data_IF_673030378477
#
_entry.id   IF_673030378477
#
_cell.length_a   1.000
_cell.length_b   1.000
_cell.length_c   1.000
_cell.angle_alpha   90.00
_cell.angle_beta   90.00
_cell.angle_gamma   90.00
#
_symmetry.space_group_name_H-M   'P 1'
#
loop_
_entity.id
_entity.type
_entity.pdbx_description
1 polymer ?
#
# COMPACT_ATOMS: atom_id res chain seq x y z
N UNK A 1 -8.97 -9.44 -9.82
CA UNK A 1 -8.60 -9.92 -11.10
C UNK A 1 -7.06 -9.60 -11.01
N UNK A 2 -6.74 -7.84 -10.73
CA UNK A 2 -5.60 -7.52 -10.85
C UNK A 2 -4.74 -8.17 -9.80
N UNK A 3 -4.88 -8.27 -8.76
CA UNK A 3 -3.94 -8.41 -7.45
C UNK A 3 -3.46 -10.20 -7.53
N UNK A 4 -4.90 -10.75 -8.63
CA UNK A 4 -4.59 -12.14 -8.62
C UNK A 4 -3.31 -12.49 -9.94
N UNK A 5 -3.34 -12.00 -10.92
CA UNK A 5 -2.68 -11.53 -12.23
C UNK A 5 -1.00 -11.12 -11.82
N UNK A 6 -1.05 -10.45 -10.59
CA UNK A 6 0.57 -10.20 -9.87
C UNK A 6 0.79 -11.15 -9.25
N UNK A 7 0.07 -11.89 -8.60
CA UNK A 7 0.81 -12.91 -7.65
C UNK A 7 1.14 -13.92 -8.77
N UNK A 8 0.57 -14.39 -10.06
CA UNK A 8 0.65 -14.98 -10.94
C UNK A 8 1.72 -14.84 -11.74
N UNK A 9 2.09 -13.42 -12.34
CA UNK A 9 3.76 -12.79 -12.39
C UNK A 9 4.94 -12.95 -11.67
N UNK A 10 4.13 -12.75 -10.40
CA UNK A 10 5.50 -12.99 -9.19
C UNK A 10 5.91 -14.13 -8.76
N UNK A 11 5.29 -15.54 -8.93
CA UNK A 11 5.52 -16.22 -8.54
C UNK A 11 5.08 -16.58 -6.64
N UNK A 12 3.72 -15.70 -7.41
CA UNK A 12 2.80 -16.01 -5.81
C UNK A 12 3.45 -14.94 -4.58
N UNK A 13 4.48 -14.48 -5.07
CA UNK A 13 5.04 -13.07 -4.21
C UNK A 13 4.13 -12.13 -4.14
N UNK A 14 3.95 -11.11 -3.38
CA UNK A 14 3.18 -9.28 -3.07
C UNK A 14 4.05 -8.56 -4.04
N UNK A 15 5.36 -8.93 -4.52
CA UNK A 15 6.12 -7.70 -5.28
C UNK A 15 7.41 -8.34 -5.14
N UNK A 16 8.17 -7.26 -5.69
CA UNK A 16 9.79 -7.87 -5.85
C UNK A 16 10.66 -7.23 -5.08
N UNK A 17 10.22 -6.24 -4.42
CA UNK A 17 11.14 -5.16 -3.68
C UNK A 17 11.43 -5.94 -2.26
N UNK A 18 12.44 -5.68 -1.65
CA UNK A 18 12.65 -6.40 -0.55
C UNK A 18 11.85 -6.60 0.82
N UNK A 19 11.09 -5.76 0.85
CA UNK A 19 9.98 -6.01 1.46
C UNK A 19 9.43 -6.90 1.86
N UNK A 20 9.19 -7.17 0.30
CA UNK A 20 7.73 -8.42 0.23
C UNK A 20 8.80 -9.82 0.25
N UNK A 21 9.92 -9.68 0.89
CA UNK A 21 10.65 -11.39 1.61
C UNK A 21 10.47 -11.99 2.79
N UNK A 22 10.30 -12.89 3.48
CA UNK A 22 10.49 -13.46 4.27
C UNK A 22 11.24 -12.58 5.50
N UNK A 23 10.71 -12.59 6.67
CA UNK A 23 11.79 -12.01 7.77
C UNK A 23 12.14 -10.66 7.29
N UNK A 24 11.62 -9.65 6.18
CA UNK A 24 12.32 -8.16 6.65
C UNK A 24 11.31 -7.56 7.46
N UNK A 25 12.12 -6.62 8.13
CA UNK A 25 11.30 -6.02 8.90
C UNK A 25 10.91 -4.44 8.48
N UNK A 26 9.30 -4.41 8.40
CA UNK A 26 8.78 -2.85 8.08
C UNK A 26 7.85 -3.11 8.57
N UNK A 27 8.45 -1.64 9.58
CA UNK A 27 7.42 -1.31 10.31
C UNK A 27 6.09 -0.24 9.86
N UNK A 28 6.01 0.17 8.77
CA UNK A 28 5.07 1.50 8.40
C UNK A 28 5.18 1.49 7.18
N UNK A 29 3.78 0.92 6.18
CA UNK A 29 3.57 0.74 5.16
C UNK A 29 2.42 1.68 4.46
N UNK A 30 2.44 1.86 3.16
CA UNK A 30 1.34 2.79 2.86
C UNK A 30 0.90 2.27 1.63
N UNK A 31 -0.13 1.35 1.38
CA UNK A 31 -0.45 1.39 0.08
C UNK A 31 -1.67 1.87 -0.66
N UNK A 32 -0.94 2.90 -1.93
CA UNK A 32 -1.56 3.84 -2.49
C UNK A 32 -2.52 3.49 -3.83
N UNK A 33 -3.69 3.72 -3.45
CA UNK A 33 -4.61 3.22 -4.75
C UNK A 33 -4.99 1.81 -4.45
N UNK A 34 -5.30 2.00 -3.34
CA UNK A 34 -5.54 0.01 -2.18
C UNK A 34 -6.83 -0.55 -3.27
N UNK A 35 -7.40 0.36 -3.61
CA UNK A 35 -8.53 -0.60 -4.09
C UNK A 35 -9.29 -1.16 -3.11
N UNK A 36 -9.64 -2.53 -3.74
CA UNK A 36 -10.44 -3.22 -2.49
C UNK A 36 -9.39 -3.90 -1.57
N UNK A 37 -8.21 -3.18 -1.40
CA UNK A 37 -7.26 -3.18 -0.45
C UNK A 37 -6.90 -4.85 0.02
N UNK A 38 -7.12 -5.99 -0.79
CA UNK A 38 -6.62 -7.30 -0.88
C UNK A 38 -5.28 -7.01 -0.74
N UNK A 39 -4.51 -6.33 -1.72
CA UNK A 39 -2.82 -6.51 -1.00
C UNK A 39 -2.20 -6.02 0.03
N UNK A 40 -3.08 -4.92 0.41
CA UNK A 40 -2.55 -4.34 2.19
C UNK A 40 -3.17 -5.63 3.27
N UNK A 41 -4.16 -6.33 2.82
CA UNK A 41 -4.58 -7.40 3.86
C UNK A 41 -3.52 -8.57 3.91
N UNK A 42 -3.19 -9.10 3.07
CA UNK A 42 -2.36 -10.17 2.53
C UNK A 42 -0.82 -9.87 3.14
N UNK A 43 -0.36 -8.58 2.54
CA UNK A 43 0.71 -8.27 3.21
C UNK A 43 1.09 -8.28 4.59
N UNK A 44 -0.17 -7.56 5.51
CA UNK A 44 -0.31 -7.32 6.92
C UNK A 44 -0.15 -8.87 7.60
N UNK A 45 -1.14 -9.95 6.96
CA UNK A 45 -0.66 -11.56 7.24
C UNK A 45 0.61 -11.70 6.98
N UNK A 46 1.20 -11.36 6.02
CA UNK A 46 2.78 -11.50 6.27
C UNK A 46 3.74 -10.89 6.68
N UNK A 47 3.40 -10.14 7.38
CA UNK A 47 4.08 -8.84 8.24
C UNK A 47 3.25 -8.44 9.88
N UNK A 48 2.48 -9.31 10.89
CA UNK A 48 2.35 -8.63 11.79
C UNK A 48 2.58 -7.88 12.67
N UNK A 49 3.78 -7.83 12.35
CA UNK A 49 4.63 -6.45 13.10
C UNK A 49 4.25 -4.64 12.43
N UNK A 50 3.88 -4.67 10.98
CA UNK A 50 3.94 -3.35 10.49
C UNK A 50 2.94 -3.04 10.58
N UNK A 51 2.01 -1.79 10.80
CA UNK A 51 1.55 -1.26 10.49
C UNK A 51 1.24 -1.05 9.04
N UNK A 52 0.00 -1.01 8.00
CA UNK A 52 -0.65 -0.92 7.07
C UNK A 52 -1.67 -0.52 6.80
N UNK A 53 -1.23 0.74 6.02
CA UNK A 53 -2.56 1.71 5.81
C UNK A 53 -2.20 1.75 4.54
N UNK A 54 -3.94 1.64 3.92
CA UNK A 54 -4.11 1.77 2.66
C UNK A 54 -5.27 3.07 2.43
N UNK A 55 -4.49 4.01 1.18
CA UNK A 55 -5.77 4.64 1.27
C UNK A 55 -5.97 4.81 -0.38
N UNK A 56 -7.55 5.06 -0.59
CA UNK A 56 -8.10 5.06 -1.83
C UNK A 56 -9.48 6.64 -1.66
N UNK A 57 -9.28 6.92 -3.35
CA UNK A 57 -10.72 7.84 -3.07
C UNK A 57 -12.11 7.06 -2.85
N UNK A 58 -12.14 6.27 -2.95
CA UNK A 58 -13.20 5.08 -2.60
C UNK A 58 -13.41 4.36 -1.96
N UNK A 59 -14.22 4.26 -0.77
CA UNK A 59 -14.56 3.25 0.07
C UNK A 59 -15.36 2.12 -0.04
N UNK A 60 -14.68 1.59 -0.58
CA UNK A 60 -14.97 -0.17 -0.93
C UNK A 60 -14.49 -1.14 -0.29
N UNK A 61 -13.39 -0.97 0.58
CA UNK A 61 -12.14 -1.78 1.16
C UNK A 61 -13.73 -2.56 2.18
N UNK A 62 -13.43 -3.77 2.96
CA UNK A 62 -13.99 -4.51 3.80
C UNK A 62 -13.98 -3.46 5.28
N UNK A 63 -14.87 -3.84 6.24
CA UNK A 63 -14.82 -3.49 7.28
C UNK A 63 -14.36 -4.07 8.58
N UNK A 64 -14.03 -5.04 8.21
CA UNK A 64 -13.13 -6.13 8.97
C UNK A 64 -12.13 -6.45 8.64
N UNK A 65 -10.94 -5.87 9.26
CA UNK A 65 -9.46 -6.50 8.88
C UNK A 65 -8.60 -6.62 10.18
N UNK A 66 -7.57 -7.53 9.95
CA UNK A 66 -6.71 -7.69 10.49
C UNK A 66 -6.33 -6.45 11.61
N UNK A 67 -6.08 -6.35 12.70
CA UNK A 67 -5.88 -5.01 13.72
C UNK A 67 -4.41 -4.50 13.31
N UNK A 68 -3.54 -4.68 12.30
CA UNK A 68 -2.42 -3.86 12.02
C UNK A 68 -2.88 -3.33 10.48
N UNK A 69 -4.55 -3.50 10.03
CA UNK A 69 -4.27 -2.75 8.41
C UNK A 69 -5.45 -1.91 9.17
N UNK A 70 -5.07 -0.05 8.54
CA UNK A 70 -6.22 0.66 8.50
C UNK A 70 -6.41 1.11 7.32
N UNK A 71 -7.76 1.22 6.81
CA UNK A 71 -8.11 2.37 5.71
C UNK A 71 -8.51 3.26 5.38
N UNK A 72 -8.07 4.49 4.71
CA UNK A 72 -8.25 5.96 4.80
C UNK A 72 -8.94 5.77 3.50
N UNK A 73 -10.51 7.14 3.60
CA UNK A 73 -10.37 7.42 2.23
C UNK A 73 -9.75 8.80 2.23
N UNK A 74 -8.93 8.99 1.24
CA UNK A 74 -7.96 10.32 1.16
C UNK A 74 -7.25 10.52 -0.20
N UNK A 75 -6.45 11.43 -0.60
CA UNK A 75 -6.72 12.05 -2.25
C UNK A 75 -4.87 12.06 -2.11
N UNK A 76 -4.29 10.79 -3.13
CA UNK A 76 -3.03 10.97 -2.94
C UNK A 76 -2.20 12.37 -3.47
N UNK A 77 -2.92 13.48 -3.67
CA UNK A 77 -2.49 14.89 -4.82
C UNK A 77 -2.70 15.79 -3.47
N UNK A 78 -2.90 15.65 -2.49
CA UNK A 78 -3.04 16.37 -1.27
C UNK A 78 -1.76 16.27 -0.07
N UNK A 79 -1.74 17.27 0.61
CA UNK A 79 -0.53 17.56 1.40
C UNK A 79 -0.78 16.19 2.19
N UNK A 80 0.94 15.70 2.32
CA UNK A 80 0.84 14.31 3.28
C UNK A 80 0.92 14.62 4.58
N UNK A 81 0.18 14.16 5.70
CA UNK A 81 0.09 14.73 6.88
C UNK A 81 0.38 13.28 7.98
N UNK A 82 1.13 12.83 7.57
CA UNK A 82 1.74 11.78 8.63
C UNK A 82 2.92 11.86 9.33
N UNK A 83 2.21 11.83 10.59
CA UNK A 83 3.18 11.87 11.73
C UNK A 83 4.17 11.32 12.18
N UNK A 84 5.00 10.20 10.60
CA UNK A 84 6.64 9.78 10.75
C UNK A 84 6.44 9.09 8.99
N UNK A 85 7.39 8.95 8.56
CA UNK A 85 7.73 8.65 7.01
C UNK A 85 7.14 7.05 7.39
N UNK A 86 7.05 6.26 6.10
CA UNK A 86 7.08 5.15 5.78
C UNK A 86 8.33 4.24 5.16
N UNK A 87 8.35 3.46 5.91
CA UNK A 87 9.20 2.17 5.43
C UNK A 87 9.33 1.33 4.03
N UNK A 88 7.55 1.75 3.80
CA UNK A 88 7.62 1.16 2.59
C UNK A 88 6.39 1.50 1.70
N UNK A 89 6.34 2.21 0.70
CA UNK A 89 5.25 2.39 -0.02
C UNK A 89 4.79 1.63 -1.35
N UNK A 90 3.85 1.45 -1.34
CA UNK A 90 3.47 0.15 -2.24
C UNK A 90 2.52 1.22 -2.56
N UNK A 91 2.75 1.32 -4.72
CA UNK A 91 1.78 1.70 -5.80
C UNK A 91 1.88 0.97 -6.92
N UNK A 92 0.79 0.27 -7.19
CA UNK A 92 0.64 -0.17 -8.34
C UNK A 92 -0.63 -0.08 -9.35
N UNK A 93 -0.32 0.09 -10.54
CA UNK A 93 -1.42 0.42 -11.60
C UNK A 93 -1.88 2.13 -11.69
N UNK A 94 -1.25 3.18 -10.82
CA UNK A 94 -1.71 4.27 -10.37
C UNK A 94 -1.17 5.25 -11.83
N UNK A 95 -1.31 4.94 -12.99
CA UNK A 95 -1.12 5.40 -13.78
C UNK A 95 -1.75 6.55 -14.74
N UNK A 96 -3.02 6.19 -14.18
CA UNK A 96 -4.36 7.33 -14.88
C UNK A 96 -4.74 7.79 -13.57
N UNK A 97 -4.28 8.04 -12.20
CA UNK A 97 -4.96 8.36 -11.17
C UNK A 97 -4.04 9.42 -10.06
N UNK A 98 -2.45 9.87 -10.40
CA UNK A 98 -1.73 10.25 -9.92
C UNK A 98 -2.06 11.74 -11.16
N UNK A 99 -2.29 12.53 -10.86
CA UNK A 99 -1.83 13.96 -11.33
C UNK A 99 -0.88 14.46 -11.50
N UNK A 100 0.16 14.36 -10.39
CA UNK A 100 1.55 15.08 -10.72
C UNK A 100 2.51 14.48 -10.25
N UNK A 101 2.97 13.53 -10.90
CA UNK A 101 4.25 12.46 -10.85
C UNK A 101 5.11 12.83 -10.05
N UNK A 102 5.69 14.31 -10.02
CA UNK A 102 7.12 14.53 -9.80
C UNK A 102 6.84 15.25 -8.22
N UNK A 103 5.44 16.03 -8.14
CA UNK A 103 4.78 15.71 -6.88
C UNK A 103 5.07 14.60 -5.93
N UNK A 104 4.36 13.65 -6.83
CA UNK A 104 4.24 12.47 -5.47
C UNK A 104 4.97 11.31 -5.11
N UNK A 105 6.25 11.83 -6.71
CA UNK A 105 7.80 11.44 -6.16
C UNK A 105 8.67 11.92 -5.14
N UNK A 106 8.35 12.99 -4.76
CA UNK A 106 8.78 14.50 -3.96
C UNK A 106 8.46 13.68 -2.74
N UNK A 107 6.80 13.75 -2.10
CA UNK A 107 6.29 13.60 -1.18
C UNK A 107 6.36 11.75 -0.41
N UNK A 108 6.68 10.90 -1.19
CA UNK A 108 6.87 9.60 -1.29
C UNK A 108 8.63 9.84 -0.12
N UNK A 109 9.24 10.48 -0.51
CA UNK A 109 10.65 10.63 0.32
C UNK A 109 10.75 11.74 1.19
N UNK A 110 10.02 12.63 1.82
CA UNK A 110 9.46 13.10 2.70
C UNK A 110 9.49 12.65 4.30
#
# INVERSE_FOLDING_TARGET
>A
LQHHLSLRTFDNKLGLAPPNLPGSNVERVLDVGTGTGIWAIDFADDHPEAEVRGIDLSPIQPNFVLANVEFQIDDIDEEWNYSAPFTYIHSRMMNMSIQNWEDYLRKIFE
#
